data_IF_970706195000
#
_entry.id   IF_970706195000
#
_cell.length_a   1.000
_cell.length_b   1.000
_cell.length_c   1.000
_cell.angle_alpha   90.00
_cell.angle_beta   90.00
_cell.angle_gamma   90.00
#
_symmetry.space_group_name_H-M   'P 1'
#
loop_
_entity.id
_entity.type
_entity.pdbx_description
1 polymer ?
#
# COMPACT_ATOMS: atom_id res chain seq x y z
N UNK A 1 -14.98 5.25 1.86
CA UNK A 1 -14.46 4.90 0.91
C UNK A 1 -13.12 5.23 0.12
N UNK A 2 -12.48 4.39 -0.05
CA UNK A 2 -11.24 4.88 -0.86
C UNK A 2 -11.12 4.69 -2.25
N UNK A 3 -11.46 5.75 -3.11
CA UNK A 3 -11.60 5.32 -4.87
C UNK A 3 -10.70 5.53 -5.39
N UNK A 4 -10.17 5.11 -6.37
CA UNK A 4 -8.98 4.70 -7.56
C UNK A 4 -9.59 4.36 -9.09
N UNK A 5 -9.50 5.45 -9.80
CA UNK A 5 -9.81 5.23 -10.79
C UNK A 5 -10.79 5.03 -11.07
N UNK A 6 -11.77 3.95 -11.56
CA UNK A 6 -12.86 3.52 -11.90
C UNK A 6 -13.49 2.79 -11.02
N UNK A 7 -12.59 2.42 -9.47
CA UNK A 7 -13.26 1.62 -8.73
C UNK A 7 -12.98 1.69 -7.23
N UNK A 8 -13.90 1.26 -6.41
CA UNK A 8 -14.19 2.01 -5.00
C UNK A 8 -14.02 0.98 -4.08
N UNK A 9 -12.61 1.21 -3.12
CA UNK A 9 -12.79 0.26 -2.17
C UNK A 9 -13.48 0.42 -0.53
N UNK A 10 -14.00 -0.18 -0.08
CA UNK A 10 -13.97 -0.53 1.73
C UNK A 10 -12.54 -0.38 2.48
N UNK A 11 -12.03 -1.43 1.95
CA UNK A 11 -10.80 -2.03 2.45
C UNK A 11 -9.62 -0.57 2.13
N UNK A 12 -8.98 -0.34 3.10
CA UNK A 12 -7.56 0.60 2.85
C UNK A 12 -6.52 0.04 3.29
N UNK A 13 -6.77 -1.58 3.55
CA UNK A 13 -5.71 -2.55 3.39
C UNK A 13 -5.48 -3.67 1.82
N UNK A 14 -4.36 -2.95 1.24
CA UNK A 14 -4.08 -4.06 0.07
C UNK A 14 -2.69 -5.23 0.38
N UNK A 15 -2.99 -6.39 -0.29
CA UNK A 15 -2.15 -7.08 0.08
C UNK A 15 -1.26 -7.50 -1.40
N UNK A 16 -0.36 -8.39 -1.27
CA UNK A 16 0.32 -8.76 -2.17
C UNK A 16 0.19 -10.72 -1.86
N UNK A 17 0.88 -11.56 -3.12
CA UNK A 17 0.47 -12.99 -3.31
C UNK A 17 2.30 -13.41 -3.09
N UNK A 18 2.81 -12.78 -2.24
CA UNK A 18 4.36 -13.30 -2.87
C UNK A 18 4.77 -13.60 -0.95
N UNK A 19 5.74 -14.59 -1.28
CA UNK A 19 6.02 -15.26 0.27
C UNK A 19 5.35 -16.30 0.94
N UNK A 20 4.21 -16.44 0.64
CA UNK A 20 3.71 -17.39 1.74
C UNK A 20 4.00 -18.73 1.32
N UNK A 21 3.71 -19.79 2.14
CA UNK A 21 4.34 -21.16 2.18
C UNK A 21 3.50 -22.07 1.28
N UNK A 22 2.28 -21.55 1.68
CA UNK A 22 0.91 -22.46 0.48
C UNK A 22 0.18 -21.39 0.12
N UNK A 23 -0.44 -21.64 -1.29
CA UNK A 23 -1.29 -21.17 -1.77
C UNK A 23 -2.75 -21.41 -0.54
N UNK A 24 -3.07 -22.40 0.05
CA UNK A 24 -4.32 -22.58 0.74
C UNK A 24 -4.39 -21.26 1.93
N UNK A 25 -3.19 -21.53 2.34
CA UNK A 25 -2.68 -20.01 3.58
C UNK A 25 -2.62 -19.16 3.39
N UNK A 26 -2.33 -18.65 2.35
CA UNK A 26 -2.47 -16.89 1.20
C UNK A 26 -3.96 -16.75 0.95
N UNK A 27 -4.78 -17.93 0.60
CA UNK A 27 -6.21 -16.99 0.29
C UNK A 27 -6.36 -17.35 1.59
N UNK A 28 -6.92 -17.84 2.50
CA UNK A 28 -7.17 -17.45 4.17
C UNK A 28 -6.64 -16.08 4.57
N UNK A 29 -5.17 -16.13 4.77
CA UNK A 29 -4.60 -14.80 4.76
C UNK A 29 -5.38 -13.79 4.53
N UNK A 30 -5.63 -13.70 2.65
CA UNK A 30 -6.12 -12.02 2.41
C UNK A 30 -7.53 -12.42 2.54
N UNK A 31 -8.28 -13.24 2.83
CA UNK A 31 -9.52 -13.01 3.05
C UNK A 31 -9.80 -12.31 4.39
N UNK A 32 -8.96 -13.04 5.31
CA UNK A 32 -8.90 -12.69 7.28
C UNK A 32 -8.47 -11.27 6.67
N UNK A 33 -7.80 -10.74 6.20
CA UNK A 33 -7.18 -9.23 5.91
C UNK A 33 -8.26 -8.35 5.43
N UNK A 34 -9.60 -9.08 4.76
CA UNK A 34 -10.09 -7.42 4.25
C UNK A 34 -10.39 -7.15 2.87
N UNK A 35 -9.16 -7.19 2.15
CA UNK A 35 -8.06 -6.94 1.33
C UNK A 35 -9.05 -6.95 0.13
N UNK A 36 -9.72 -5.70 -0.55
CA UNK A 36 -10.16 -5.78 -1.57
C UNK A 36 -9.77 -5.71 -3.32
N UNK A 37 -8.01 -5.30 -3.11
CA UNK A 37 -7.15 -5.32 -3.90
C UNK A 37 -6.01 -6.26 -3.69
N UNK A 38 -4.94 -7.23 -4.34
CA UNK A 38 -4.08 -7.89 -4.56
C UNK A 38 -3.66 -7.61 -5.70
N UNK A 39 -1.87 -7.76 -5.40
CA UNK A 39 -0.58 -7.42 -6.27
C UNK A 39 -0.04 -9.12 -6.70
N UNK A 40 -0.07 -9.21 -7.41
CA UNK A 40 0.09 -10.31 -8.27
C UNK A 40 2.18 -10.39 -9.52
N UNK A 41 2.56 -10.80 -9.08
CA UNK A 41 3.98 -11.00 -9.28
C UNK A 41 3.51 -11.74 -10.89
N UNK A 42 4.23 -11.68 -11.67
CA UNK A 42 3.67 -11.98 -13.17
C UNK A 42 4.63 -13.86 -13.28
N UNK A 43 5.30 -13.67 -12.69
CA UNK A 43 6.12 -15.11 -12.70
C UNK A 43 5.35 -16.27 -11.96
N UNK A 44 4.50 -15.76 -11.43
CA UNK A 44 3.73 -17.07 -10.40
C UNK A 44 2.51 -17.49 -10.73
N UNK A 45 2.02 -16.91 -12.20
CA UNK A 45 0.60 -17.34 -12.67
C UNK A 45 1.01 -17.87 -14.14
N UNK A 46 0.40 -18.73 -14.05
CA UNK A 46 0.24 -19.58 -15.44
C UNK A 46 -0.97 -19.24 -16.38
N UNK A 47 -0.78 -17.93 -17.13
CA UNK A 47 -1.54 -17.37 -18.15
C UNK A 47 -2.46 -18.28 -18.78
N UNK A 48 -1.47 -19.68 -19.27
CA UNK A 48 -2.17 -20.58 -20.34
C UNK A 48 -3.43 -21.46 -19.04
N UNK A 49 -3.33 -21.99 -18.05
CA UNK A 49 -4.38 -22.63 -17.15
C UNK A 49 -5.03 -21.53 -16.63
N UNK A 50 -6.52 -21.84 -17.26
CA UNK A 50 -7.82 -21.27 -16.97
C UNK A 50 -8.01 -21.38 -14.86
N UNK A 51 -7.27 -22.63 -14.32
CA UNK A 51 -7.32 -22.86 -13.14
C UNK A 51 -6.40 -22.74 -12.85
N UNK A 52 -5.84 -21.39 -12.09
CA UNK A 52 -4.13 -21.25 -11.33
C UNK A 52 -4.78 -21.67 -9.99
N UNK A 53 -3.96 -22.25 -9.68
CA UNK A 53 -4.24 -22.50 -7.94
C UNK A 53 -4.54 -21.20 -7.38
N UNK A 54 -3.79 -19.81 -7.98
CA UNK A 54 -3.38 -18.11 -7.32
C UNK A 54 -5.05 -17.75 -7.86
N UNK A 55 -4.47 -17.50 -8.66
CA UNK A 55 -5.74 -16.57 -9.32
C UNK A 55 -7.10 -16.61 -9.49
N UNK A 56 -7.60 -18.07 -9.62
CA UNK A 56 -8.96 -18.55 -9.49
C UNK A 56 -9.60 -18.48 -8.47
N UNK A 57 -9.24 -19.09 -6.95
CA UNK A 57 -9.48 -18.19 -5.88
C UNK A 57 -9.82 -17.04 -5.53
N UNK A 58 -9.08 -15.84 -5.66
CA UNK A 58 -8.87 -14.38 -5.42
C UNK A 58 -9.80 -14.04 -6.85
N UNK A 59 -10.13 -14.33 -7.87
CA UNK A 59 -11.16 -13.65 -9.03
C UNK A 59 -12.20 -14.11 -7.85
N UNK A 60 -12.41 -15.53 -7.42
CA UNK A 60 -13.45 -16.20 -7.52
C UNK A 60 -14.13 -15.36 -6.24
N UNK A 61 -13.49 -14.56 -5.22
CA UNK A 61 -13.63 -13.94 -4.02
C UNK A 61 -14.08 -12.52 -4.64
N UNK A 62 -13.69 -12.01 -5.54
CA UNK A 62 -14.74 -10.90 -6.17
C UNK A 62 -12.74 -9.60 -5.76
N UNK A 63 -12.00 -10.52 -5.84
CA UNK A 63 -11.12 -9.28 -5.95
C UNK A 63 -10.09 -8.94 -6.88
N UNK A 64 -10.27 -7.48 -6.55
CA UNK A 64 -9.39 -6.59 -8.00
C UNK A 64 -7.98 -7.29 -7.84
N UNK A 65 -7.34 -7.77 -9.23
CA UNK A 65 -6.24 -8.30 -9.38
C UNK A 65 -5.36 -7.19 -10.09
N UNK A 66 -4.40 -6.25 -9.51
CA UNK A 66 -3.68 -5.54 -9.96
C UNK A 66 -1.99 -5.89 -9.96
N UNK A 67 -1.89 -6.49 -11.03
CA UNK A 67 -0.37 -7.24 -12.29
C UNK A 67 0.96 -6.27 -11.85
N UNK A 68 2.18 -7.28 -11.35
CA UNK A 68 3.18 -6.58 -11.40
C UNK A 68 3.86 -7.45 -12.39
N UNK A 69 4.29 -6.06 -13.58
CA UNK A 69 5.10 -6.71 -14.62
C UNK A 69 6.31 -6.90 -14.37
N UNK A 70 7.07 -7.61 -15.34
CA UNK A 70 8.44 -8.03 -14.94
C UNK A 70 9.48 -7.03 -15.72
N UNK A 71 10.23 -6.03 -15.81
CA UNK A 71 11.15 -5.74 -16.18
C UNK A 71 12.40 -6.37 -16.89
N UNK A 72 12.21 -6.22 -18.17
CA UNK A 72 13.41 -7.02 -18.16
C UNK A 72 14.75 -6.93 -18.10
N UNK A 73 15.67 -8.43 -17.56
CA UNK A 73 17.07 -8.14 -16.75
C UNK A 73 18.38 -7.60 -17.35
N UNK A 74 17.72 -6.69 -18.82
CA UNK A 74 19.06 -6.15 -19.71
C UNK A 74 18.38 -4.98 -20.53
N UNK A 75 19.22 -4.17 -20.69
CA UNK A 75 19.30 -2.36 -21.36
C UNK A 75 18.75 -2.89 -22.79
N UNK A 76 18.19 -3.40 -23.10
CA UNK A 76 17.85 -3.14 -24.75
C UNK A 76 16.06 -3.38 -24.65
N UNK A 77 15.64 -1.65 -24.64
CA UNK A 77 14.20 -1.23 -25.16
C UNK A 77 13.53 -2.08 -25.52
N UNK A 78 12.12 -2.10 -24.27
CA UNK A 78 10.59 -2.40 -24.57
C UNK A 78 10.33 -2.92 -23.18
N UNK A 79 10.77 -1.75 -22.10
CA UNK A 79 9.95 -2.52 -20.98
C UNK A 79 8.37 -2.47 -21.20
N UNK A 80 8.01 -2.56 -21.49
CA UNK A 80 6.38 -2.53 -21.90
C UNK A 80 6.38 -3.97 -22.89
N UNK A 81 4.96 -4.41 -22.18
CA UNK A 81 4.16 -5.65 -22.79
C UNK A 81 3.59 -4.67 -24.10
N UNK A 82 3.99 -5.40 -24.98
CA UNK A 82 2.70 -5.02 -26.38
C UNK A 82 1.33 -5.37 -26.19
N UNK A 83 0.55 -4.45 -26.63
CA UNK A 83 -0.61 -4.11 -27.10
C UNK A 83 -1.93 -5.63 -26.99
N UNK A 84 -0.87 -6.93 -27.00
CA UNK A 84 -1.59 -8.02 -27.15
C UNK A 84 -1.57 -8.32 -25.43
N UNK A 85 -0.19 -8.02 -24.81
CA UNK A 85 -0.42 -8.42 -23.47
C UNK A 85 -1.50 -8.11 -22.71
N UNK A 86 -2.39 -6.81 -22.87
CA UNK A 86 -3.73 -6.56 -22.45
C UNK A 86 -4.68 -7.86 -22.49
N UNK A 87 -5.01 -8.29 -23.78
CA UNK A 87 -5.70 -9.42 -23.65
C UNK A 87 -5.44 -10.54 -23.03
N UNK A 88 -4.29 -10.61 -22.66
CA UNK A 88 -3.22 -11.91 -22.16
C UNK A 88 -3.37 -11.41 -20.05
N UNK A 89 -3.30 -10.36 -20.33
CA UNK A 89 -3.36 -10.47 -18.36
C UNK A 89 -5.19 -10.03 -18.18
N UNK A 90 -6.20 -10.01 -18.72
CA UNK A 90 -7.26 -9.94 -18.61
C UNK A 90 -7.68 -8.60 -17.24
N UNK A 91 -6.53 -7.94 -17.34
CA UNK A 91 -6.81 -6.18 -16.21
C UNK A 91 -5.89 -5.41 -16.76
N UNK A 92 -6.25 -3.95 -16.81
CA UNK A 92 -5.96 -2.88 -16.84
C UNK A 92 -5.18 -2.13 -15.95
N UNK A 93 -5.17 -3.11 -14.70
CA UNK A 93 -4.96 -2.38 -13.34
C UNK A 93 -3.35 -3.01 -13.43
N UNK A 94 -2.60 -1.77 -13.17
CA UNK A 94 -1.01 -2.51 -13.13
C UNK A 94 -0.21 -1.89 -11.83
N UNK A 95 0.22 -2.21 -11.09
CA UNK A 95 1.18 -2.09 -10.33
C UNK A 95 2.75 -1.96 -11.13
N UNK A 96 3.44 -1.03 -11.12
CA UNK A 96 4.62 -0.74 -11.70
C UNK A 96 5.90 -0.74 -10.44
N UNK A 97 6.66 -1.77 -11.11
CA UNK A 97 7.96 -2.06 -10.48
C UNK A 97 9.04 -2.00 -10.99
N UNK A 98 9.85 -0.87 -10.78
CA UNK A 98 11.21 -1.11 -12.04
C UNK A 98 12.31 -1.72 -10.19
N UNK A 99 12.90 -2.05 -10.51
CA UNK A 99 14.17 -2.47 -9.70
C UNK A 99 15.45 -2.79 -10.37
N UNK A 100 16.68 -1.94 -10.07
CA UNK A 100 17.99 -1.98 -11.24
C UNK A 100 18.60 -3.37 -9.99
N UNK A 101 18.91 -3.29 -8.89
CA UNK A 101 19.16 -4.10 -7.52
C UNK A 101 18.44 -5.12 -7.25
N UNK A 102 18.30 -6.37 -7.43
CA UNK A 102 17.54 -7.72 -7.06
C UNK A 102 17.63 -7.75 -5.58
N UNK A 103 18.97 -6.98 -5.11
CA UNK A 103 18.87 -7.64 -3.20
C UNK A 103 18.28 -6.00 -2.93
N UNK A 104 18.67 -4.70 -3.25
CA UNK A 104 17.72 -4.22 -2.88
C UNK A 104 16.18 -3.29 -2.98
N UNK A 105 15.63 -4.23 -3.82
CA UNK A 105 14.29 -3.66 -4.47
C UNK A 105 14.39 -2.65 -4.39
N UNK A 106 15.09 -1.55 -4.39
CA UNK A 106 14.68 -0.39 -4.31
C UNK A 106 14.30 0.29 -5.82
N UNK A 107 13.32 1.24 -6.08
CA UNK A 107 12.81 1.52 -7.34
C UNK A 107 13.44 2.71 -8.22
N UNK A 108 13.85 2.88 -9.58
CA UNK A 108 14.49 3.61 -10.62
C UNK A 108 13.27 4.55 -10.31
N UNK A 109 13.75 5.61 -10.30
CA UNK A 109 12.96 6.80 -10.42
C UNK A 109 13.07 7.48 -11.57
N UNK A 110 13.71 7.71 -12.24
CA UNK A 110 13.79 7.88 -13.60
C UNK A 110 13.08 6.84 -14.79
N UNK A 111 13.39 5.41 -14.54
CA UNK A 111 12.76 4.57 -15.35
C UNK A 111 11.21 4.46 -14.96
N UNK A 112 10.86 4.58 -13.60
CA UNK A 112 9.21 4.33 -13.40
C UNK A 112 8.65 5.47 -14.03
N UNK A 113 9.37 6.72 -13.89
CA UNK A 113 8.26 7.70 -14.54
C UNK A 113 8.24 7.86 -15.60
N UNK A 114 9.64 7.31 -16.83
CA UNK A 114 9.08 6.75 -18.24
C UNK A 114 8.67 6.23 -18.38
N UNK A 115 8.71 4.84 -17.61
CA UNK A 115 7.17 3.62 -17.77
C UNK A 115 5.92 4.23 -17.23
N UNK A 116 5.44 4.99 -16.17
CA UNK A 116 4.35 5.35 -16.07
C UNK A 116 3.79 5.88 -16.91
N UNK A 117 4.39 6.60 -17.98
CA UNK A 117 3.72 7.74 -18.72
C UNK A 117 3.75 7.16 -20.03
N UNK A 118 4.12 6.11 -20.07
CA UNK A 118 3.72 5.16 -21.29
C UNK A 118 2.59 4.47 -21.09
N UNK A 119 3.03 4.04 -20.08
CA UNK A 119 1.41 2.81 -19.40
C UNK A 119 0.30 3.58 -19.60
N UNK A 120 0.15 5.20 -18.80
CA UNK A 120 -0.82 5.37 -18.21
C UNK A 120 -1.10 5.97 -19.99
N UNK A 121 -0.48 6.48 -21.17
CA UNK A 121 -1.00 6.88 -22.38
C UNK A 121 -1.52 5.60 -22.92
N UNK A 122 -1.51 4.53 -22.66
CA UNK A 122 -1.77 3.40 -23.24
C UNK A 122 -3.12 3.11 -22.74
N UNK A 123 -3.31 3.16 -21.72
CA UNK A 123 -4.78 3.47 -20.87
C UNK A 123 -4.70 2.48 -20.01
N UNK A 124 -3.78 2.13 -19.27
CA UNK A 124 -3.50 1.20 -18.32
C UNK A 124 -3.77 2.32 -16.70
N UNK A 125 -4.49 1.53 -15.59
CA UNK A 125 -4.49 2.49 -14.47
C UNK A 125 -3.32 2.07 -13.70
N UNK A 126 -2.21 2.89 -13.05
CA UNK A 126 -0.92 2.42 -13.00
C UNK A 126 -1.00 2.93 -11.45
N UNK A 127 0.06 2.15 -11.13
CA UNK A 127 0.12 2.24 -9.48
C UNK A 127 1.83 1.80 -9.06
N UNK A 128 2.41 2.89 -9.17
CA UNK A 128 3.73 2.91 -9.14
C UNK A 128 4.53 2.73 -7.64
N UNK A 129 4.58 2.34 -7.47
CA UNK A 129 6.22 2.13 -6.11
C UNK A 129 7.23 2.48 -6.92
N UNK A 130 7.95 3.44 -5.59
CA UNK A 130 8.67 4.78 -5.34
C UNK A 130 9.34 4.75 -4.45
N UNK A 131 10.02 5.62 -4.60
CA UNK A 131 11.24 5.94 -3.19
C UNK A 131 10.19 7.34 -3.09
N UNK A 132 10.45 8.17 -1.75
CA UNK A 132 9.22 8.62 -0.89
C UNK A 132 9.88 9.90 -0.92
N UNK A 133 10.04 9.93 -2.28
CA UNK A 133 10.58 11.61 -2.67
C UNK A 133 9.30 12.14 -3.54
N UNK A 134 8.80 13.39 -2.39
CA UNK A 134 7.63 14.54 -2.98
C UNK A 134 7.77 15.01 -4.01
N UNK A 135 8.69 14.99 -4.87
CA UNK A 135 8.78 15.70 -6.30
C UNK A 135 8.85 14.34 -7.29
N UNK A 136 9.28 13.40 -7.11
CA UNK A 136 8.98 11.99 -8.33
C UNK A 136 7.07 11.49 -7.67
N UNK A 137 7.08 11.93 -7.00
CA UNK A 137 5.34 11.98 -6.57
C UNK A 137 4.15 12.50 -7.24
N UNK A 138 5.19 14.07 -7.10
CA UNK A 138 4.03 14.40 -7.90
C UNK A 138 4.17 14.41 -9.65
N UNK A 139 5.44 14.27 -9.99
CA UNK A 139 5.38 13.95 -11.10
C UNK A 139 4.96 12.43 -11.86
N UNK A 140 4.71 12.01 -11.04
CA UNK A 140 3.92 10.97 -11.31
C UNK A 140 2.12 10.66 -11.08
N UNK A 141 1.61 12.18 -10.55
CA UNK A 141 0.16 12.11 -10.26
C UNK A 141 0.18 12.69 -11.96
N UNK A 142 1.13 14.09 -11.86
CA UNK A 142 1.05 14.49 -13.00
C UNK A 142 0.62 13.91 -14.65
N UNK A 143 1.45 12.71 -14.81
CA UNK A 143 1.69 11.77 -16.06
C UNK A 143 0.42 11.26 -15.77
N UNK A 144 -0.50 11.33 -14.60
CA UNK A 144 -1.60 10.27 -14.93
C UNK A 144 -1.83 9.12 -14.11
N UNK A 145 -0.75 8.72 -13.18
CA UNK A 145 -0.93 7.25 -12.29
C UNK A 145 -2.31 7.90 -11.60
N UNK A 146 -3.35 6.70 -10.88
CA UNK A 146 -4.38 6.83 -10.74
C UNK A 146 -3.87 6.93 -8.61
N UNK A 147 -2.52 6.54 -8.77
CA UNK A 147 -2.29 6.22 -7.09
C UNK A 147 -1.04 6.45 -7.20
N UNK A 148 0.17 6.83 -6.05
CA UNK A 148 1.67 6.80 -5.65
C UNK A 148 1.02 6.21 -4.45
N UNK A 149 2.22 5.51 -4.81
CA UNK A 149 2.40 3.83 -3.66
C UNK A 149 4.41 4.32 -3.36
N UNK A 150 4.74 5.45 -2.76
CA UNK A 150 5.51 5.80 -2.17
C UNK A 150 6.15 4.72 -0.67
N UNK A 151 7.69 4.12 -1.30
CA UNK A 151 8.18 2.93 0.32
C UNK A 151 7.92 3.60 1.78
N UNK A 152 7.89 3.24 2.66
CA UNK A 152 8.13 3.10 4.05
C UNK A 152 8.95 2.89 4.98
N UNK A 153 9.85 1.68 4.28
CA UNK A 153 11.18 1.38 3.89
C UNK A 153 11.42 0.34 3.04
N UNK A 154 12.44 -0.32 3.29
CA UNK A 154 12.57 -0.97 1.68
C UNK A 154 12.47 -2.31 1.49
N UNK A 155 11.58 -3.64 0.38
CA UNK A 155 10.72 -4.35 0.17
C UNK A 155 11.34 -5.60 0.81
N UNK A 156 10.53 -6.15 1.83
CA UNK A 156 10.96 -7.14 2.64
C UNK A 156 11.83 -6.63 4.18
N UNK A 157 11.91 -5.57 4.55
CA UNK A 157 12.21 -5.29 5.87
C UNK A 157 11.98 -5.42 6.95
N UNK A 158 10.47 -5.03 6.84
CA UNK A 158 9.96 -4.87 8.34
C UNK A 158 10.47 -3.83 9.13
N UNK A 159 11.22 -2.18 8.69
CA UNK A 159 11.39 -1.84 9.36
C UNK A 159 10.41 -0.21 9.58
N UNK A 160 9.27 -0.64 9.25
CA UNK A 160 8.08 0.48 9.30
C UNK A 160 8.39 1.36 8.68
N UNK A 161 8.15 3.03 8.81
CA UNK A 161 7.82 3.90 8.38
C UNK A 161 8.95 4.95 8.32
N UNK A 162 10.44 4.64 8.11
CA UNK A 162 11.73 5.28 8.12
C UNK A 162 11.58 6.42 6.94
N UNK A 163 10.90 6.47 6.20
CA UNK A 163 10.47 7.38 5.34
C UNK A 163 9.12 8.87 6.19
N UNK A 164 9.21 8.64 7.01
CA UNK A 164 7.89 9.36 7.64
C UNK A 164 7.80 10.81 7.27
N UNK A 165 8.95 11.39 7.64
CA UNK A 165 8.80 12.62 7.33
C UNK A 165 8.73 13.09 6.08
N UNK A 166 9.21 12.62 4.48
CA UNK A 166 8.60 12.37 3.43
C UNK A 166 7.73 12.03 3.60
N UNK A 167 6.96 11.51 3.65
CA UNK A 167 5.29 10.62 3.62
C UNK A 167 4.41 11.59 3.78
N UNK A 168 4.77 12.26 5.12
CA UNK A 168 4.21 13.60 5.80
C UNK A 168 4.03 14.80 4.46
N UNK A 169 4.89 14.89 3.99
CA UNK A 169 5.42 16.08 3.10
C UNK A 169 4.69 15.26 1.43
N UNK A 170 4.49 14.22 0.91
CA UNK A 170 3.78 12.97 -0.11
C UNK A 170 2.21 13.09 0.15
N UNK A 171 1.76 13.26 1.36
CA UNK A 171 0.61 13.52 1.57
C UNK A 171 -0.27 14.37 2.00
N UNK A 172 0.22 15.67 2.32
CA UNK A 172 0.21 17.17 2.26
C UNK A 172 -0.46 17.33 0.70
N UNK A 173 0.76 17.30 -0.32
CA UNK A 173 0.60 17.90 -1.09
C UNK A 173 0.02 17.00 -2.85
N UNK A 174 -0.34 15.50 -2.32
CA UNK A 174 -1.06 14.54 -2.45
C UNK A 174 -2.35 14.60 -3.14
N UNK A 175 -3.11 14.53 -4.83
CA UNK A 175 -3.87 14.96 -5.22
C UNK A 175 -4.47 13.35 -5.63
N UNK A 176 -3.68 12.60 -5.61
CA UNK A 176 -4.05 11.11 -5.58
C UNK A 176 -4.57 10.03 -4.36
N UNK A 177 -4.91 9.22 -4.60
CA UNK A 177 -4.35 8.15 -3.44
C UNK A 177 -3.10 8.30 -2.96
N UNK A 178 -2.59 8.16 -2.21
CA UNK A 178 -1.38 7.99 -1.21
C UNK A 178 -1.39 6.58 -0.26
N UNK A 179 -0.74 5.49 -0.99
CA UNK A 179 -0.39 4.10 -0.62
C UNK A 179 0.63 3.48 -0.14
N UNK A 180 1.25 3.91 1.07
CA UNK A 180 2.58 3.50 1.56
C UNK A 180 2.48 2.02 1.35
N UNK A 181 3.47 1.66 0.65
CA UNK A 181 3.98 0.30 0.24
C UNK A 181 5.60 -0.18 0.47
N UNK A 182 5.21 -0.78 0.96
CA UNK A 182 7.00 -2.09 1.44
C UNK A 182 7.51 -1.11 2.90
N UNK A 183 8.18 -1.98 3.42
CA UNK A 183 8.67 -1.50 4.92
C UNK A 183 8.04 -2.07 5.97
N UNK A 184 6.42 -1.63 5.54
CA UNK A 184 5.20 -2.41 6.75
C UNK A 184 5.58 -3.62 7.22
N UNK A 185 6.16 -3.85 9.29
CA UNK A 185 6.15 -4.94 9.38
C UNK A 185 5.63 -5.18 10.93
N UNK A 186 4.87 -4.40 11.43
CA UNK A 186 3.64 -5.07 12.39
C UNK A 186 2.48 -4.26 12.10
N UNK A 187 1.21 -4.23 12.67
CA UNK A 187 0.15 -3.58 12.58
C UNK A 187 -0.05 -2.18 12.93
N UNK A 188 1.32 -1.83 14.15
CA UNK A 188 1.10 -0.35 14.36
C UNK A 188 1.84 0.56 13.73
N UNK A 189 2.79 -0.21 12.75
CA UNK A 189 3.11 0.77 11.36
C UNK A 189 2.12 0.90 10.34
N UNK A 190 1.05 0.21 9.88
CA UNK A 190 -0.06 0.45 9.67
C UNK A 190 -1.09 1.55 9.96
N UNK A 191 -1.38 1.21 11.33
CA UNK A 191 -2.20 2.19 11.89
C UNK A 191 -1.66 3.54 11.97
N UNK A 192 -0.10 3.87 12.20
CA UNK A 192 0.38 5.05 12.03
C UNK A 192 0.18 5.61 10.85
N UNK A 193 1.06 4.74 9.33
CA UNK A 193 0.54 5.47 8.25
C UNK A 193 -1.17 6.06 8.50
N UNK A 194 -2.12 5.26 8.28
CA UNK A 194 -3.76 5.71 8.43
C UNK A 194 -3.82 7.26 9.35
N UNK A 195 -2.91 7.35 10.21
CA UNK A 195 -2.80 8.05 10.95
C UNK A 195 -2.49 9.52 10.66
N UNK A 196 -1.45 9.66 9.61
CA UNK A 196 -0.82 10.43 9.19
C UNK A 196 -1.51 10.84 7.95
N UNK A 197 -2.68 10.11 7.61
CA UNK A 197 -3.21 10.91 6.32
C UNK A 197 -3.28 9.79 5.55
N UNK A 198 -2.26 8.95 5.14
CA UNK A 198 -2.81 7.70 4.35
C UNK A 198 -3.57 7.29 3.49
N UNK A 199 -4.03 7.07 2.66
CA UNK A 199 -5.05 6.46 1.81
C UNK A 199 -5.73 5.25 2.14
N UNK A 200 -3.95 4.46 2.06
CA UNK A 200 -4.37 3.10 2.22
C UNK A 200 -2.52 2.74 2.73
N UNK A 201 -2.38 1.25 2.93
CA UNK A 201 -1.24 0.71 3.20
C UNK A 201 -1.04 -0.58 2.01
N UNK A 202 -0.49 -0.99 1.74
CA UNK A 202 0.10 -2.06 0.96
C UNK A 202 1.08 -2.85 1.82
N UNK A 203 0.34 -4.68 2.23
CA UNK A 203 1.72 -5.24 3.37
C UNK A 203 1.53 -6.26 2.72
N UNK A 204 2.77 -7.23 2.53
CA UNK A 204 2.43 -8.53 2.26
C UNK A 204 3.69 -9.68 3.29
N UNK A 205 5.07 -9.64 3.23
CA UNK A 205 5.96 -9.97 3.79
C UNK A 205 5.69 -10.40 5.27
N UNK A 206 5.43 -9.04 5.79
CA UNK A 206 4.83 -9.31 7.19
C UNK A 206 3.64 -10.52 7.87
N UNK A 207 2.91 -10.31 6.62
CA UNK A 207 1.96 -11.25 7.12
C UNK A 207 1.88 -12.62 6.93
N UNK A 208 2.58 -12.52 5.30
CA UNK A 208 3.42 -13.44 4.84
C UNK A 208 3.95 -14.83 5.37
N UNK A 209 4.76 -14.62 6.32
CA UNK A 209 5.95 -14.29 6.93
C UNK A 209 6.31 -14.47 8.39
N UNK A 210 4.60 -14.40 8.85
CA UNK A 210 4.66 -14.55 10.51
C UNK A 210 3.96 -15.98 10.83
N UNK A 211 4.33 -16.29 12.13
CA UNK A 211 3.95 -18.07 12.19
C UNK A 211 2.49 -18.34 12.19
N UNK A 212 1.58 -17.24 12.16
CA UNK A 212 0.08 -17.35 12.31
C UNK A 212 -0.55 -16.06 11.07
N UNK A 213 -0.33 -16.49 9.54
CA UNK A 213 -0.63 -15.31 8.42
C UNK A 213 -1.45 -15.22 8.78
N UNK A 214 -2.93 -15.64 8.81
CA UNK A 214 -4.12 -15.37 8.93
C UNK A 214 -4.38 -14.79 10.39
N UNK A 215 -4.32 -15.25 11.59
CA UNK A 215 -4.17 -13.98 12.61
C UNK A 215 -3.54 -12.65 12.67
N UNK A 216 -1.86 -12.72 11.55
CA UNK A 216 -1.31 -11.07 11.49
C UNK A 216 -2.54 -10.47 10.35
N UNK A 217 -3.16 -11.08 9.61
CA UNK A 217 -3.67 -10.79 8.41
C UNK A 217 -4.77 -10.05 9.16
N UNK A 218 -5.29 -10.64 9.98
CA UNK A 218 -6.44 -10.07 11.29
C UNK A 218 -6.19 -8.86 11.77
N UNK A 219 -5.41 -8.85 12.33
CA UNK A 219 -3.97 -7.90 13.21
C UNK A 219 -4.37 -6.58 12.51
N UNK A 220 -3.41 -6.68 11.21
CA UNK A 220 -3.94 -5.40 10.32
C UNK A 220 -4.95 -5.08 9.83
N UNK A 221 -6.04 -5.72 9.52
CA UNK A 221 -7.33 -5.16 9.36
C UNK A 221 -7.59 -4.26 10.44
N UNK A 222 -7.40 -4.93 11.85
CA UNK A 222 -7.96 -3.99 13.09
C UNK A 222 -7.29 -2.94 13.07
N UNK A 223 -5.87 -2.82 12.85
CA UNK A 223 -5.27 -1.43 12.95
C UNK A 223 -5.06 -0.80 12.04
N UNK A 224 -5.70 -1.09 10.70
CA UNK A 224 -6.32 -0.01 10.39
C UNK A 224 -7.20 0.34 10.03
N UNK A 225 -8.53 0.10 10.44
CA UNK A 225 -9.66 0.03 10.98
C UNK A 225 -9.64 1.15 12.03
N UNK A 226 -8.66 0.70 13.32
CA UNK A 226 -8.43 1.44 14.14
C UNK A 226 -7.75 2.93 13.64
N UNK A 227 -6.77 3.35 13.18
CA UNK A 227 -6.18 4.16 12.46
C UNK A 227 -6.96 5.53 11.74
N UNK A 228 -7.87 4.52 10.76
CA UNK A 228 -8.68 5.12 9.97
C UNK A 228 -10.22 6.24 11.10
N UNK A 229 -9.92 5.10 12.11
CA UNK A 229 -11.38 6.02 13.11
C UNK A 229 -10.83 7.44 13.97
N UNK A 230 -9.23 6.63 14.31
CA UNK A 230 -8.46 7.74 15.26
C UNK A 230 -8.16 8.50 14.10
N UNK A 231 -7.39 8.84 12.71
CA UNK A 231 -8.23 9.69 11.92
C UNK A 231 -8.85 10.68 11.82
N UNK A 232 -10.31 10.52 11.64
CA UNK A 232 -11.43 10.85 11.70
C UNK A 232 -11.79 11.71 13.01
N UNK A 233 -11.79 11.16 14.51
CA UNK A 233 -11.83 11.51 15.51
C UNK A 233 -10.71 12.78 15.70
N UNK A 234 -9.83 13.14 14.93
CA UNK A 234 -9.07 13.75 15.34
C UNK A 234 -8.07 13.92 16.15
N UNK A 235 -6.71 13.56 16.34
CA UNK A 235 -5.52 12.73 17.25
C UNK A 235 -5.33 14.17 17.88
N UNK A 236 -5.01 14.12 19.17
CA UNK A 236 -4.78 15.41 20.06
C UNK A 236 -3.34 15.58 20.02
N UNK A 237 -3.01 16.73 19.57
CA UNK A 237 -1.43 17.37 19.18
C UNK A 237 -0.45 16.65 19.88
N UNK A 238 0.59 16.15 19.67
CA UNK A 238 2.07 16.30 20.17
C UNK A 238 2.22 17.51 21.57
N UNK A 239 2.54 17.85 22.52
CA UNK A 239 2.65 18.64 23.18
C UNK A 239 4.12 18.09 24.21
N UNK A 240 5.28 19.10 24.10
CA UNK A 240 6.59 18.91 24.97
C UNK A 240 5.98 19.17 26.14
N UNK A 241 4.85 19.85 26.80
CA UNK A 241 4.70 19.70 27.98
C UNK A 241 3.00 19.74 28.34
N UNK A 242 2.57 18.77 29.15
CA UNK A 242 1.15 18.44 29.92
C UNK A 242 0.32 19.47 29.77
N UNK A 243 -0.21 19.63 28.97
CA UNK A 243 -1.50 20.70 29.03
C UNK A 243 -2.33 20.50 30.47
N UNK A 244 -2.49 21.18 31.34
CA UNK A 244 -3.74 21.61 32.81
C UNK A 244 -4.95 21.09 31.97
N UNK A 245 -5.51 20.12 33.22
CA UNK A 245 -7.18 19.77 32.66
C UNK A 245 -7.58 21.61 32.25
N UNK A 246 -8.53 21.37 31.81
CA UNK A 246 -9.35 22.48 31.55
C UNK A 246 -9.98 22.80 33.02
N UNK A 247 -9.67 23.65 33.67
CA UNK A 247 -10.22 24.14 35.08
C UNK A 247 -11.57 24.25 34.62
N UNK A 248 -12.13 23.53 35.64
CA UNK A 248 -13.73 23.48 35.91
C UNK A 248 -13.92 25.08 36.97
N UNK A 249 -15.03 26.05 36.43
CA UNK A 249 -14.78 27.17 37.79
C UNK A 249 -14.96 26.74 39.29
N UNK A 250 -15.39 25.08 39.27
CA UNK A 250 -15.88 24.58 40.70
C UNK A 250 -15.06 23.84 41.45
N UNK A 251 -13.75 23.07 40.80
CA UNK A 251 -12.82 21.87 41.18
C UNK A 251 -11.61 23.14 42.02
N UNK A 252 -11.61 24.18 42.11
CA UNK A 252 -11.01 25.11 42.84
C UNK A 252 -11.90 25.00 44.71
N UNK A 253 -13.20 24.84 44.71
CA UNK A 253 -13.69 25.03 45.75
C UNK A 253 -13.60 24.24 46.91
N UNK A 254 -13.40 22.75 46.15
CA UNK A 254 -13.37 21.84 47.68
C UNK A 254 -12.27 21.32 47.63
N UNK A 255 -10.84 21.96 47.26
CA UNK A 255 -9.82 21.88 48.19
C UNK A 255 -9.59 22.74 49.58
N UNK A 256 -10.19 23.88 49.59
CA UNK A 256 -10.18 25.00 50.73
C UNK A 256 -10.79 24.58 51.80
N UNK A 257 -12.20 23.65 51.70
CA UNK A 257 -13.17 23.50 52.45
C UNK A 257 -12.77 22.21 53.73
N UNK A 258 -11.43 21.39 53.18
CA UNK A 258 -11.46 20.37 53.91
C UNK A 258 -9.61 20.85 54.31
N UNK A 259 -9.48 21.96 55.02
CA UNK A 259 -8.37 22.26 55.84
C UNK A 259 -8.73 22.74 56.62
#
# INVERSE_FOLDING_TARGET
MLRIADKTFESHLFTGTGKFAAPEVMVEAIRASGSQLVTLAMKRVDLRQRNDAILAPLLAAGLTCCRIPQAPRRRKRRCLPPAPAREALGTHWLKLEIHPDARWLLPDPIETLKAAELLVREGFVVLPYCGADPVLCKRLEEVGCAAVMPLGAPIGSNQGLETKAMLEIIIEQATVPVVVDAGIGVPSHAAQALEMGADAVLVNTAIAVADDPVAMARAFRMAIDAGLLARQAGPGHAVRRRRPPARSPDSWRRWHENL
#
